data_IF_088812670603
#
_entry.id   IF_088812670603
#
_cell.length_a   1.000
_cell.length_b   1.000
_cell.length_c   1.000
_cell.angle_alpha   90.00
_cell.angle_beta   90.00
_cell.angle_gamma   90.00
#
_symmetry.space_group_name_H-M   'P 1'
#
loop_
_entity.id
_entity.type
_entity.pdbx_description
1 polymer ?
#
# COMPACT_ATOMS: atom_id res chain seq x y z
N UNK A 1 -13.52 14.20 -4.37
CA UNK A 1 -12.64 15.94 -4.82
C UNK A 1 -11.80 16.27 -5.93
N UNK A 2 -11.98 17.04 -6.55
CA UNK A 2 -11.63 17.52 -8.24
C UNK A 2 -10.63 18.46 -7.63
N UNK A 3 -10.44 19.09 -6.54
CA UNK A 3 -9.30 20.20 -6.50
C UNK A 3 -7.80 19.41 -5.81
N UNK A 4 -6.73 20.19 -6.68
CA UNK A 4 -5.53 19.07 -5.96
C UNK A 4 -5.27 19.42 -3.81
N UNK A 5 -5.38 20.64 -3.49
CA UNK A 5 -5.91 20.42 -2.13
C UNK A 5 -6.75 19.20 -1.66
N UNK A 6 -7.59 18.87 -2.50
CA UNK A 6 -8.93 17.48 -1.60
C UNK A 6 -8.27 16.72 -1.75
N UNK A 7 -7.36 16.45 -2.76
CA UNK A 7 -6.79 14.88 -3.33
C UNK A 7 -5.93 14.81 -2.31
N UNK A 8 -4.60 15.91 -2.12
CA UNK A 8 -3.64 16.20 -0.73
C UNK A 8 -4.37 15.73 0.44
N UNK A 9 -5.18 16.82 1.16
CA UNK A 9 -5.98 16.45 2.30
C UNK A 9 -6.84 14.53 2.57
N UNK A 10 -7.08 14.43 1.31
CA UNK A 10 -7.85 12.75 1.39
C UNK A 10 -6.42 11.93 1.37
N UNK A 11 -5.47 11.72 1.31
CA UNK A 11 -4.48 11.08 1.36
C UNK A 11 -3.50 11.37 2.89
N UNK A 12 -3.05 12.57 2.97
CA UNK A 12 -2.90 12.90 4.37
C UNK A 12 -3.08 12.67 5.77
N UNK A 13 -4.59 12.88 5.33
CA UNK A 13 -5.27 12.50 7.09
C UNK A 13 -5.14 11.16 7.61
N UNK A 14 -5.55 10.24 6.17
CA UNK A 14 -5.69 8.32 7.23
C UNK A 14 -3.77 8.49 7.23
N UNK A 15 -3.22 9.00 6.20
CA UNK A 15 -1.58 8.38 6.69
C UNK A 15 -1.26 8.85 7.58
N UNK A 16 -2.01 10.17 8.35
CA UNK A 16 -1.40 10.23 9.69
C UNK A 16 -2.06 9.76 10.98
N UNK A 17 -3.06 9.08 10.78
CA UNK A 17 -3.60 8.60 11.74
C UNK A 17 -3.23 7.43 11.88
N UNK A 18 -2.81 6.21 10.39
CA UNK A 18 -2.07 5.53 10.84
C UNK A 18 -1.00 5.25 11.49
N UNK A 19 0.19 6.44 11.18
CA UNK A 19 1.23 6.75 12.21
C UNK A 19 0.92 6.99 13.52
N UNK A 20 -0.13 7.91 13.88
CA UNK A 20 -0.65 8.45 14.85
C UNK A 20 -0.95 7.57 15.88
N UNK A 21 -1.23 5.87 15.20
CA UNK A 21 -1.98 4.66 15.72
C UNK A 21 -0.76 3.46 15.84
N UNK A 22 0.48 3.87 15.47
CA UNK A 22 1.17 3.23 15.23
C UNK A 22 1.13 1.64 14.60
N UNK A 23 0.84 1.63 13.82
CA UNK A 23 0.09 0.89 12.85
C UNK A 23 1.74 0.64 11.71
N UNK A 24 2.03 -0.52 11.74
CA UNK A 24 3.48 -1.09 10.89
C UNK A 24 3.11 -1.11 8.98
N UNK A 25 3.70 -0.09 8.60
CA UNK A 25 3.67 -0.37 7.36
C UNK A 25 4.63 -0.88 6.57
N UNK A 26 4.84 -1.92 5.94
CA UNK A 26 5.52 -2.91 5.14
C UNK A 26 7.22 -2.19 4.56
N UNK A 27 6.34 -1.38 3.44
CA UNK A 27 7.32 -0.40 2.82
C UNK A 27 8.67 0.37 3.85
N UNK A 28 7.69 1.33 4.73
CA UNK A 28 7.93 1.94 5.65
C UNK A 28 8.93 1.20 6.41
N UNK A 29 8.82 -0.25 6.55
CA UNK A 29 9.41 -0.93 7.86
C UNK A 29 10.62 -1.26 6.71
N UNK A 30 10.99 -1.34 5.60
CA UNK A 30 11.64 -1.55 4.48
C UNK A 30 12.65 -0.88 4.60
N UNK A 31 12.23 0.47 4.83
CA UNK A 31 13.54 1.77 4.96
C UNK A 31 14.16 2.10 6.17
N UNK A 32 13.04 1.97 7.29
CA UNK A 32 13.26 2.32 8.43
C UNK A 32 14.90 1.69 9.00
N UNK A 33 14.23 -0.16 9.19
CA UNK A 33 15.14 -0.91 9.83
C UNK A 33 16.25 -1.32 8.96
N UNK A 34 16.54 -0.89 7.59
CA UNK A 34 18.10 -1.10 7.02
C UNK A 34 18.69 0.43 7.61
N UNK A 35 18.10 1.47 7.37
CA UNK A 35 18.94 2.65 7.69
C UNK A 35 18.84 2.82 9.48
N UNK A 36 18.37 2.17 10.34
CA UNK A 36 18.30 1.62 11.57
C UNK A 36 19.89 0.79 11.48
N UNK A 37 20.01 -0.17 10.84
CA UNK A 37 21.37 -1.20 10.73
C UNK A 37 22.40 -0.20 10.43
N UNK A 38 22.42 0.50 9.08
CA UNK A 38 23.51 1.65 9.08
C UNK A 38 23.92 3.03 10.27
N UNK A 39 23.12 2.92 10.78
CA UNK A 39 22.82 3.95 12.13
C UNK A 39 23.59 3.17 13.07
N UNK A 40 23.63 1.89 13.32
CA UNK A 40 24.08 1.11 14.28
C UNK A 40 23.53 0.12 15.18
N UNK A 41 22.47 -0.09 14.77
CA UNK A 41 21.25 -0.55 15.47
C UNK A 41 21.67 -2.41 15.67
N UNK A 42 21.89 -3.28 16.76
CA UNK A 42 22.56 -3.94 17.00
C UNK A 42 21.02 -5.63 17.10
N UNK A 43 20.85 -5.48 15.51
CA UNK A 43 19.65 -6.54 15.36
C UNK A 43 20.11 -6.87 13.74
N UNK A 44 19.78 -8.11 13.62
CA UNK A 44 20.43 -9.16 12.87
C UNK A 44 19.40 -9.32 11.47
N UNK A 45 19.69 -9.30 10.22
CA UNK A 45 18.73 -9.01 9.23
C UNK A 45 17.65 -10.80 9.53
N UNK A 46 17.91 -11.63 9.69
CA UNK A 46 16.95 -12.81 9.99
C UNK A 46 15.90 -12.42 11.12
N UNK A 47 16.63 -11.90 12.07
CA UNK A 47 15.58 -11.25 13.33
C UNK A 47 14.30 -10.45 12.43
N UNK A 48 14.76 -9.00 11.95
CA UNK A 48 13.89 -8.50 11.40
C UNK A 48 12.94 -8.74 10.55
N UNK A 49 13.60 -10.00 9.68
CA UNK A 49 12.51 -10.51 8.41
C UNK A 49 10.89 -11.46 9.04
N UNK A 50 12.12 -12.18 10.33
CA UNK A 50 10.86 -13.14 10.66
C UNK A 50 9.92 -12.67 11.87
N UNK A 51 10.27 -11.40 13.16
CA UNK A 51 9.41 -10.83 13.33
C UNK A 51 8.95 -9.54 13.22
N UNK A 52 9.47 -9.10 12.21
CA UNK A 52 8.54 -7.71 11.79
C UNK A 52 8.44 -7.89 10.55
N UNK A 53 8.90 -8.33 9.48
CA UNK A 53 8.75 -7.79 8.02
C UNK A 53 7.73 -8.65 7.50
N UNK A 54 7.91 -10.31 7.89
CA UNK A 54 6.58 -11.56 7.41
C UNK A 54 5.77 -10.91 8.40
N UNK A 55 5.38 -10.41 9.34
CA UNK A 55 4.29 -10.23 10.23
C UNK A 55 3.42 -8.95 9.77
N UNK A 56 4.22 -8.35 9.31
CA UNK A 56 4.19 -6.54 8.63
C UNK A 56 3.45 -7.23 7.47
N UNK A 57 3.69 -7.55 6.08
CA UNK A 57 3.40 -7.78 5.16
C UNK A 57 1.97 -8.51 5.59
N UNK A 58 1.62 -9.55 6.27
CA UNK A 58 0.54 -10.34 6.19
C UNK A 58 -0.47 -9.76 6.44
N UNK A 59 -0.69 -8.45 7.31
CA UNK A 59 -1.07 -7.88 8.57
C UNK A 59 -1.85 -7.20 7.39
N UNK A 60 -0.68 -6.29 6.22
CA UNK A 60 -0.95 -5.29 5.49
C UNK A 60 -1.66 -5.81 4.03
N UNK A 61 -1.62 -7.23 3.95
CA UNK A 61 -2.52 -8.11 2.94
C UNK A 61 -3.36 -7.92 3.70
N UNK A 62 -4.22 -9.06 4.72
CA UNK A 62 -5.20 -8.77 5.21
C UNK A 62 -6.47 -7.71 5.38
N UNK A 63 -5.34 -6.46 5.92
CA UNK A 63 -6.18 -5.58 6.19
C UNK A 63 -7.15 -5.11 4.26
N UNK A 64 -5.48 -4.79 3.76
CA UNK A 64 -6.15 -4.36 2.62
C UNK A 64 -7.49 -4.93 1.97
N UNK A 65 -7.07 -6.62 2.09
CA UNK A 65 -8.58 -6.92 1.63
C UNK A 65 -9.93 -6.97 2.09
N UNK A 66 -9.56 -6.89 3.74
CA UNK A 66 -10.89 -6.96 4.96
C UNK A 66 -11.76 -5.24 4.52
N UNK A 67 -10.76 -4.37 4.70
CA UNK A 67 -11.19 -3.20 4.81
C UNK A 67 -11.06 -2.42 3.46
N UNK A 68 -10.81 -2.22 2.55
CA UNK A 68 -11.06 -2.02 0.98
C UNK A 68 -11.47 -3.23 -0.05
N UNK A 69 -11.18 -4.31 0.03
CA UNK A 69 -11.27 -4.90 -1.08
C UNK A 69 -12.64 -5.58 -1.26
N UNK A 70 -12.96 -6.21 0.24
CA UNK A 70 -14.29 -6.63 0.50
C UNK A 70 -15.46 -5.40 -0.04
N UNK A 71 -15.25 -4.13 1.16
CA UNK A 71 -16.34 -3.57 0.73
C UNK A 71 -16.87 -3.27 -0.45
N UNK A 72 -15.71 -2.65 -1.25
CA UNK A 72 -15.51 -2.75 -2.94
C UNK A 72 -16.44 -3.87 -3.44
N UNK A 73 -16.11 -4.72 -3.04
CA UNK A 73 -16.34 -5.90 -3.89
C UNK A 73 -18.21 -6.05 -3.41
N UNK A 74 -18.52 -5.95 -2.49
CA UNK A 74 -19.46 -6.40 -2.09
C UNK A 74 -20.78 -4.91 -2.72
N UNK A 75 -20.21 -3.50 -2.91
CA UNK A 75 -20.88 -2.82 -3.12
C UNK A 75 -21.09 -2.42 -4.59
N UNK A 76 -20.13 -3.03 -5.50
CA UNK A 76 -19.90 -3.08 -6.88
C UNK A 76 -19.88 -4.56 -7.78
N UNK A 77 -19.60 -5.32 -7.14
CA UNK A 77 -20.10 -6.96 -8.04
C UNK A 77 -21.05 -6.76 -8.42
N UNK A 78 -22.31 -6.41 -8.91
CA UNK A 78 -23.14 -6.23 -9.74
C UNK A 78 -23.31 -4.78 -10.77
N UNK A 79 -22.75 -4.04 -10.60
CA UNK A 79 -22.17 -2.95 -10.91
C UNK A 79 -21.02 -3.02 -12.08
N UNK A 80 -20.35 -4.01 -12.46
CA UNK A 80 -19.25 -4.12 -12.90
C UNK A 80 -19.40 -4.48 -14.48
N UNK A 81 -18.87 -3.42 -15.16
CA UNK A 81 -19.07 -3.80 -16.28
C UNK A 81 -18.31 -4.77 -16.74
N UNK A 82 -19.31 -5.69 -17.75
CA UNK A 82 -18.56 -6.74 -18.12
C UNK A 82 -17.13 -6.43 -18.83
N UNK A 83 -16.54 -7.72 -18.22
CA UNK A 83 -14.87 -7.42 -19.40
C UNK A 83 -14.64 -7.82 -20.42
N UNK A 84 -14.89 -7.29 -20.97
CA UNK A 84 -14.94 -7.31 -23.09
C UNK A 84 -13.40 -7.70 -23.10
N UNK A 85 -13.12 -8.92 -23.22
CA UNK A 85 -11.81 -9.89 -23.59
C UNK A 85 -11.28 -9.19 -24.92
N UNK A 86 -11.02 -7.93 -25.15
CA UNK A 86 -10.03 -7.68 -25.92
C UNK A 86 -9.60 -6.68 -26.12
N UNK A 87 -8.46 -5.96 -25.02
CA UNK A 87 -7.65 -4.57 -25.16
C UNK A 87 -6.47 -5.06 -25.64
N UNK A 88 -6.11 -5.03 -26.47
CA UNK A 88 -4.98 -5.41 -27.40
C UNK A 88 -3.93 -4.43 -26.60
N UNK A 89 -3.19 -4.86 -25.74
CA UNK A 89 -1.98 -3.89 -25.24
C UNK A 89 -1.14 -3.51 -26.53
N UNK A 90 -1.31 -3.08 -27.39
CA UNK A 90 -0.15 -1.92 -28.07
C UNK A 90 0.19 -0.75 -27.35
N UNK A 91 1.41 -1.44 -26.34
CA UNK A 91 1.71 -0.54 -25.78
C UNK A 91 2.82 1.02 -26.79
N UNK A 92 1.78 1.82 -27.13
CA UNK A 92 2.70 2.97 -27.65
C UNK A 92 3.68 3.55 -26.49
N UNK A 93 5.14 3.44 -26.78
CA UNK A 93 5.76 3.92 -26.18
C UNK A 93 5.37 5.55 -25.82
N UNK A 94 5.15 6.26 -24.68
CA UNK A 94 5.38 7.37 -24.28
C UNK A 94 6.66 8.10 -23.90
N UNK A 95 7.19 8.51 -25.27
CA UNK A 95 8.10 9.41 -25.65
C UNK A 95 7.79 10.88 -26.04
N UNK A 96 7.71 11.62 -25.91
CA UNK A 96 7.32 13.21 -26.20
C UNK A 96 5.74 13.58 -26.84
N UNK A 97 6.09 14.60 -25.57
CA UNK A 97 5.20 16.05 -25.82
C UNK A 97 5.84 16.86 -24.81
#
# INVERSE_FOLDING_TARGET
ARSVSGRVAMMWFPIFIFFALVFEHTVVNMFLFPLGMILGADFGIATWLNFNLIPTILGNIIGGLVMTCLPLYLTHAKTAPSLSVEQDVIAEPAIAK
#
